data_IF_249291150313
#
_entry.id   IF_249291150313
#
_cell.length_a   1.000
_cell.length_b   1.000
_cell.length_c   1.000
_cell.angle_alpha   90.00
_cell.angle_beta   90.00
_cell.angle_gamma   90.00
#
_symmetry.space_group_name_H-M   'P 1'
#
loop_
_entity.id
_entity.type
_entity.pdbx_description
1 polymer ?
#
# COMPACT_ATOMS: atom_id res chain seq x y z
N UNK A 1 -6.89 16.10 -5.61
CA UNK A 1 -5.91 17.27 -4.46
C UNK A 1 -6.94 18.29 -3.54
N UNK A 2 -6.52 18.17 -2.30
CA UNK A 2 -7.40 18.91 -1.18
C UNK A 2 -6.87 19.87 -0.41
N UNK A 3 -7.08 20.98 -0.24
CA UNK A 3 -6.56 22.08 0.25
C UNK A 3 -8.03 22.58 1.48
N UNK A 4 -6.85 23.25 2.85
CA UNK A 4 -7.73 23.71 4.13
C UNK A 4 -6.89 24.69 4.56
N UNK A 5 -7.92 25.75 4.83
CA UNK A 5 -6.89 26.75 5.69
C UNK A 5 -7.43 26.79 7.38
N UNK A 6 -6.47 26.87 8.18
CA UNK A 6 -6.62 26.67 9.78
C UNK A 6 -6.32 27.86 10.59
N UNK A 7 -7.57 28.62 10.51
CA UNK A 7 -7.51 29.96 11.49
C UNK A 7 -7.33 29.72 13.20
N UNK A 8 -6.10 30.43 13.82
CA UNK A 8 -6.07 29.97 15.33
C UNK A 8 -5.23 30.92 15.99
N UNK A 9 -5.76 31.07 16.86
CA UNK A 9 -4.31 32.10 18.15
C UNK A 9 -3.35 31.24 18.49
N UNK A 10 -4.00 30.00 18.86
CA UNK A 10 -2.91 28.69 19.43
C UNK A 10 -2.35 27.70 18.24
N UNK A 11 -1.43 28.67 18.30
CA UNK A 11 -0.36 27.69 17.11
C UNK A 11 -0.15 26.30 17.31
N UNK A 12 0.13 25.80 17.84
CA UNK A 12 0.63 24.56 19.05
C UNK A 12 -1.20 23.57 18.57
N UNK A 13 -1.94 24.14 18.63
CA UNK A 13 -3.39 23.70 18.38
C UNK A 13 -3.61 23.64 17.06
N UNK A 14 -3.33 24.76 16.09
CA UNK A 14 -3.21 24.31 14.78
C UNK A 14 -2.42 23.89 13.97
N UNK A 15 -1.34 23.71 14.66
CA UNK A 15 -0.40 22.54 14.09
C UNK A 15 -0.45 20.65 14.29
N UNK A 16 -1.09 20.88 15.46
CA UNK A 16 -1.61 19.60 15.51
C UNK A 16 -3.20 19.09 15.08
N UNK A 17 -3.84 20.00 14.64
CA UNK A 17 -4.77 19.90 13.71
C UNK A 17 -4.12 19.80 12.42
N UNK A 18 -3.72 20.69 11.87
CA UNK A 18 -2.73 20.71 10.67
C UNK A 18 -2.23 19.29 10.31
N UNK A 19 -1.25 18.90 11.57
CA UNK A 19 -0.46 17.44 11.44
C UNK A 19 -1.50 15.88 11.29
N UNK A 20 -2.88 16.31 11.90
CA UNK A 20 -4.12 15.26 11.92
C UNK A 20 -5.09 15.26 10.76
N UNK A 21 -4.91 16.05 10.04
CA UNK A 21 -6.43 16.10 9.04
C UNK A 21 -5.59 15.24 7.34
N UNK A 22 -6.06 14.24 6.93
CA UNK A 22 -6.00 14.04 5.31
C UNK A 22 -6.10 14.44 4.49
N UNK A 23 -5.33 15.89 4.68
CA UNK A 23 -5.33 16.81 3.56
C UNK A 23 -3.94 16.63 3.07
N UNK A 24 -3.88 17.20 1.73
CA UNK A 24 -2.56 17.22 0.65
C UNK A 24 -1.69 18.61 1.14
N UNK A 25 -2.56 19.73 1.30
CA UNK A 25 -1.72 21.07 1.20
C UNK A 25 -2.60 22.22 2.75
N UNK A 26 -2.12 22.06 3.42
CA UNK A 26 -2.74 22.89 4.63
C UNK A 26 -2.32 24.43 5.25
N UNK A 27 -3.04 25.33 5.26
CA UNK A 27 -2.55 26.53 5.44
C UNK A 27 -2.73 26.64 6.82
N UNK A 28 -1.70 27.56 7.43
CA UNK A 28 -2.14 27.87 9.02
C UNK A 28 -1.97 29.45 9.02
N UNK A 29 -3.19 30.41 9.48
CA UNK A 29 -3.49 31.72 9.82
C UNK A 29 -2.93 31.90 8.46
N UNK A 30 -3.07 31.27 7.41
CA UNK A 30 -2.84 32.33 5.61
C UNK A 30 -3.93 31.65 4.60
N UNK A 31 -4.29 32.47 3.58
CA UNK A 31 -4.82 31.50 2.69
C UNK A 31 -4.29 31.06 1.25
N UNK A 32 -4.62 30.47 0.57
CA UNK A 32 -3.89 30.07 -0.93
C UNK A 32 -3.98 30.98 -2.04
N UNK A 33 -4.23 32.50 -1.44
CA UNK A 33 -4.61 33.34 -2.60
C UNK A 33 -3.77 34.66 -2.25
N UNK A 34 -3.01 34.98 -0.86
CA UNK A 34 -2.02 35.83 -0.90
C UNK A 34 -1.04 35.17 -0.88
N UNK A 35 -0.16 36.02 -1.93
CA UNK A 35 1.87 35.63 -2.51
C UNK A 35 1.87 33.44 -2.77
N UNK A 36 0.56 32.89 -2.94
CA UNK A 36 0.54 31.61 -2.97
C UNK A 36 0.57 30.82 -4.33
N UNK A 37 0.59 31.89 -4.95
CA UNK A 37 1.53 31.58 -6.41
C UNK A 37 2.47 30.91 -6.32
N UNK A 38 3.25 31.10 -5.57
CA UNK A 38 4.42 30.59 -5.62
C UNK A 38 4.83 28.61 -4.80
N UNK A 39 4.28 28.74 -4.26
CA UNK A 39 4.08 27.34 -2.68
C UNK A 39 2.96 26.10 -3.65
N UNK A 40 2.40 26.34 -4.52
CA UNK A 40 1.78 25.38 -5.44
C UNK A 40 3.31 24.49 -5.33
N UNK A 41 2.94 22.94 -5.15
CA UNK A 41 4.13 22.24 -5.85
C UNK A 41 3.45 21.87 -6.96
N UNK A 42 3.91 22.72 -8.11
CA UNK A 42 3.23 22.40 -9.39
C UNK A 42 4.10 20.92 -10.30
N UNK A 43 5.31 20.96 -9.55
CA UNK A 43 6.18 19.84 -10.16
C UNK A 43 5.90 18.52 -9.42
N UNK A 44 5.49 18.13 -8.44
CA UNK A 44 5.17 17.07 -7.62
C UNK A 44 4.19 16.43 -7.80
N UNK A 45 2.14 17.16 -8.29
CA UNK A 45 1.55 17.02 -8.21
C UNK A 45 1.35 16.51 -9.05
N UNK A 46 1.83 16.91 -10.48
CA UNK A 46 1.72 16.53 -12.18
C UNK A 46 2.63 15.32 -12.43
N UNK A 47 3.61 14.80 -11.35
CA UNK A 47 4.23 14.13 -11.96
C UNK A 47 3.85 12.79 -11.34
N UNK A 48 2.97 12.65 -10.47
CA UNK A 48 2.47 11.60 -9.77
C UNK A 48 1.00 11.70 -11.24
N UNK A 49 0.88 10.63 -11.67
CA UNK A 49 -0.11 10.54 -12.56
C UNK A 49 -1.43 10.74 -11.84
N UNK A 50 -1.83 12.12 -11.80
CA UNK A 50 -3.53 12.19 -11.38
C UNK A 50 -4.01 11.15 -12.10
N UNK A 51 -4.81 10.56 -11.11
CA UNK A 51 -5.93 9.67 -11.40
C UNK A 51 -6.73 9.93 -12.79
N UNK A 52 -6.62 9.46 -13.70
CA UNK A 52 -7.71 9.91 -15.24
C UNK A 52 -8.69 9.11 -14.70
N UNK A 53 -9.38 10.41 -14.59
CA UNK A 53 -10.92 10.39 -14.28
C UNK A 53 -11.29 9.47 -12.39
N UNK A 54 -11.58 10.19 -11.99
CA UNK A 54 -13.48 10.24 -11.49
C UNK A 54 -13.05 11.56 -10.20
N UNK A 55 -14.62 12.08 -10.35
CA UNK A 55 -15.07 12.92 -9.86
C UNK A 55 -15.77 12.02 -8.96
N UNK A 56 -15.47 12.02 -7.62
CA UNK A 56 -16.65 11.23 -6.11
C UNK A 56 -16.20 9.81 -6.11
N UNK A 57 -15.56 8.90 -6.38
CA UNK A 57 -15.04 7.64 -6.17
C UNK A 57 -14.31 7.93 -5.04
N UNK A 58 -14.50 6.78 -4.04
CA UNK A 58 -13.51 6.44 -2.39
C UNK A 58 -12.65 5.84 -3.33
N UNK A 59 -11.18 5.82 -2.65
CA UNK A 59 -10.24 5.45 -3.12
C UNK A 59 -10.38 3.67 -2.77
N UNK A 60 -11.05 3.09 -2.05
CA UNK A 60 -11.18 1.47 -1.99
C UNK A 60 -12.55 1.23 -2.90
N UNK A 61 -13.02 2.10 -3.63
CA UNK A 61 -14.12 1.82 -4.90
C UNK A 61 -13.33 1.55 -6.09
N UNK A 62 -12.16 2.53 -6.29
CA UNK A 62 -11.33 2.67 -7.31
C UNK A 62 -10.57 1.16 -7.37
N UNK A 63 -9.82 0.92 -6.25
CA UNK A 63 -9.13 -0.42 -6.40
C UNK A 63 -10.25 -1.49 -6.29
N UNK A 64 -11.25 -1.49 -5.96
CA UNK A 64 -11.96 -2.58 -6.06
C UNK A 64 -12.08 -2.73 -7.55
N UNK A 65 -12.85 -1.54 -8.43
CA UNK A 65 -12.95 -1.64 -9.46
C UNK A 65 -11.74 -2.16 -10.62
N UNK A 66 -10.44 -1.98 -10.48
CA UNK A 66 -9.13 -2.31 -10.64
C UNK A 66 -8.79 -3.74 -10.74
N UNK A 67 -9.13 -4.71 -9.35
CA UNK A 67 -9.10 -5.76 -9.48
C UNK A 67 -10.42 -6.48 -10.09
N UNK A 68 -11.07 -6.12 -11.08
CA UNK A 68 -12.35 -6.53 -11.06
C UNK A 68 -11.84 -7.89 -12.01
N UNK A 69 -12.39 -9.15 -12.18
CA UNK A 69 -11.85 -9.93 -13.27
C UNK A 69 -12.60 -9.23 -14.67
N UNK A 70 -11.50 -9.76 -16.06
CA UNK A 70 -12.25 -9.19 -16.93
C UNK A 70 -13.14 -10.17 -18.03
N UNK A 71 -13.05 -11.40 -17.33
CA UNK A 71 -14.37 -12.21 -17.77
C UNK A 71 -15.01 -12.60 -16.50
N UNK A 72 -16.13 -13.00 -16.99
CA UNK A 72 -17.45 -13.75 -16.18
C UNK A 72 -17.41 -15.00 -16.83
N UNK A 73 -16.04 -15.85 -16.11
CA UNK A 73 -15.89 -17.55 -16.57
C UNK A 73 -16.52 -18.28 -15.96
N UNK A 74 -17.34 -19.35 -17.15
CA UNK A 74 -18.35 -20.31 -16.86
C UNK A 74 -17.49 -21.04 -15.59
N UNK A 75 -17.59 -21.35 -13.85
CA UNK A 75 -16.96 -21.52 -13.35
C UNK A 75 -17.03 -23.11 -13.25
N UNK A 76 -16.32 -24.15 -12.53
CA UNK A 76 -16.22 -25.44 -12.30
C UNK A 76 -16.28 -25.13 -10.63
N UNK A 77 -17.23 -26.26 -10.73
CA UNK A 77 -18.30 -26.09 -9.15
C UNK A 77 -18.02 -27.01 -8.39
N UNK A 78 -17.14 -28.35 -9.14
CA UNK A 78 -16.70 -29.66 -8.64
C UNK A 78 -15.39 -29.52 -8.61
N UNK A 79 -14.86 -30.09 -7.99
CA UNK A 79 -13.08 -29.79 -7.08
C UNK A 79 -13.26 -31.14 -7.24
N UNK A 80 -12.08 -32.15 -8.20
CA UNK A 80 -11.15 -32.97 -7.85
C UNK A 80 -10.12 -32.73 -6.99
N UNK A 81 -9.75 -33.38 -6.06
CA UNK A 81 -8.96 -33.02 -4.58
C UNK A 81 -7.18 -32.57 -5.10
N UNK A 82 -7.42 -31.08 -5.07
CA UNK A 82 -6.17 -30.85 -5.16
C UNK A 82 -4.98 -31.29 -3.89
N UNK A 83 -3.60 -31.52 -4.74
CA UNK A 83 -2.75 -32.00 -4.30
C UNK A 83 -2.43 -31.16 -3.01
N UNK A 84 -2.28 -29.99 -3.01
CA UNK A 84 -1.86 -28.47 -2.28
C UNK A 84 -3.33 -27.89 -1.77
N UNK A 85 -3.69 -27.72 -0.64
CA UNK A 85 -4.89 -27.17 -0.35
C UNK A 85 -5.15 -25.97 -0.61
N UNK A 86 -3.84 -25.46 -0.06
CA UNK A 86 -3.63 -23.36 0.39
C UNK A 86 -4.22 -22.50 -1.17
N UNK A 87 -3.93 -23.35 -2.37
CA UNK A 87 -4.18 -22.33 -3.51
C UNK A 87 -5.54 -22.70 -3.64
N UNK A 88 -6.09 -23.36 -2.96
CA UNK A 88 -7.77 -23.17 -3.00
C UNK A 88 -8.45 -21.91 -2.06
N UNK A 89 -7.47 -21.41 -1.74
CA UNK A 89 -7.71 -20.57 -0.24
C UNK A 89 -7.93 -18.72 -0.75
N UNK A 90 -8.03 -17.89 -0.12
CA UNK A 90 -7.31 -16.26 -0.37
C UNK A 90 -7.02 -16.40 0.52
N UNK A 91 -6.16 -15.21 1.24
CA UNK A 91 -5.78 -14.64 2.48
C UNK A 91 -5.95 -13.33 2.63
N UNK A 92 -6.81 -12.96 3.78
CA UNK A 92 -7.36 -11.61 4.08
C UNK A 92 -7.63 -11.55 5.59
N UNK A 93 -7.50 -10.33 6.47
CA UNK A 93 -7.85 -10.16 7.72
C UNK A 93 -7.21 -11.44 8.66
N UNK A 94 -5.92 -11.67 8.27
CA UNK A 94 -5.03 -12.49 9.11
C UNK A 94 -4.98 -14.26 8.72
N UNK A 95 -6.22 -14.22 8.12
CA UNK A 95 -6.41 -15.59 7.97
C UNK A 95 -7.09 -16.15 6.49
N UNK A 96 -7.00 -17.52 6.35
CA UNK A 96 -6.96 -18.10 5.18
C UNK A 96 -8.63 -18.13 4.81
N UNK A 97 -9.30 -18.12 3.90
CA UNK A 97 -10.68 -17.82 3.39
C UNK A 97 -11.15 -18.31 2.43
N UNK A 98 -12.45 -19.05 2.15
CA UNK A 98 -12.76 -19.46 1.04
C UNK A 98 -13.47 -18.72 0.21
N UNK A 99 -13.11 -18.58 -1.10
CA UNK A 99 -14.24 -17.63 -2.15
C UNK A 99 -15.56 -17.77 -1.87
N UNK A 100 -16.05 -16.63 -1.89
CA UNK A 100 -17.54 -16.41 -1.02
C UNK A 100 -18.05 -17.07 -1.79
N UNK A 101 -18.55 -16.82 -3.61
CA UNK A 101 -19.21 -17.80 -4.59
C UNK A 101 -18.43 -19.32 -5.06
N UNK A 102 -17.49 -19.71 -4.42
CA UNK A 102 -16.97 -21.05 -4.02
C UNK A 102 -16.32 -21.16 -5.67
N UNK A 103 -15.86 -20.11 -6.32
CA UNK A 103 -15.09 -20.23 -7.48
C UNK A 103 -14.16 -20.18 -7.73
N UNK A 104 -13.60 -20.87 -8.82
CA UNK A 104 -12.29 -22.01 -8.65
C UNK A 104 -11.52 -21.45 -10.27
N UNK A 105 -10.21 -21.56 -10.59
CA UNK A 105 -9.90 -21.59 -11.37
C UNK A 105 -8.53 -22.68 -12.19
N UNK A 106 -7.99 -23.44 -13.00
CA UNK A 106 -7.10 -24.78 -12.89
C UNK A 106 -6.05 -23.63 -13.42
N UNK A 107 -4.92 -23.93 -13.04
CA UNK A 107 -3.95 -23.72 -13.55
C UNK A 107 -2.72 -24.96 -13.25
N UNK A 108 -2.10 -25.52 -14.50
CA UNK A 108 -1.04 -26.49 -14.28
C UNK A 108 -1.27 -27.43 -13.43
N UNK A 109 -2.84 -28.28 -13.76
CA UNK A 109 -3.25 -29.31 -13.00
C UNK A 109 -3.46 -28.92 -11.38
N UNK A 110 -3.10 -27.54 -10.99
CA UNK A 110 -3.79 -26.83 -9.27
C UNK A 110 -4.60 -25.50 -9.38
N UNK A 111 -5.71 -26.58 -8.69
CA UNK A 111 -6.88 -25.99 -8.35
C UNK A 111 -6.20 -24.56 -7.33
N UNK A 112 -7.24 -23.70 -7.92
CA UNK A 112 -7.03 -22.08 -7.36
C UNK A 112 -8.54 -21.30 -7.09
N UNK A 113 -8.12 -20.71 -6.34
CA UNK A 113 -9.14 -19.89 -5.69
C UNK A 113 -9.33 -18.81 -6.88
N UNK A 114 -10.85 -18.20 -6.97
CA UNK A 114 -11.24 -17.05 -7.75
C UNK A 114 -12.02 -16.16 -7.30
N UNK A 115 -11.69 -15.21 -7.10
CA UNK A 115 -11.96 -13.81 -6.05
C UNK A 115 -13.21 -13.45 -6.92
N UNK A 116 -14.30 -13.36 -6.33
CA UNK A 116 -15.43 -12.55 -6.22
C UNK A 116 -15.65 -11.09 -6.48
N UNK A 117 -16.34 -10.00 -6.36
CA UNK A 117 -16.18 -8.67 -6.67
C UNK A 117 -16.16 -8.53 -4.62
N UNK A 118 -17.33 -9.79 -4.00
CA UNK A 118 -17.84 -9.78 -2.57
C UNK A 118 -16.27 -9.83 -1.79
N UNK A 119 -15.29 -10.61 -2.41
CA UNK A 119 -14.19 -11.19 -1.81
C UNK A 119 -12.86 -10.11 -2.32
N UNK A 120 -13.10 -8.99 -3.22
CA UNK A 120 -12.22 -7.91 -3.41
C UNK A 120 -13.14 -6.91 -2.35
N UNK A 121 -14.10 -6.76 -2.09
CA UNK A 121 -14.64 -5.71 -0.88
C UNK A 121 -14.02 -6.00 0.03
N UNK A 122 -14.29 -7.32 0.75
CA UNK A 122 -14.02 -7.59 2.11
C UNK A 122 -12.37 -7.60 2.38
N UNK A 123 -11.53 -7.98 1.05
CA UNK A 123 -10.14 -7.72 1.33
C UNK A 123 -9.37 -6.43 1.26
N UNK A 124 -10.07 -5.37 0.67
CA UNK A 124 -9.97 -4.23 0.65
C UNK A 124 -10.31 -3.37 2.33
N UNK A 125 -11.47 -3.78 2.55
CA UNK A 125 -12.06 -3.79 4.04
C UNK A 125 -10.66 -4.16 4.94
N UNK A 126 -10.27 -5.12 4.90
CA UNK A 126 -9.43 -5.75 6.01
C UNK A 126 -7.55 -5.01 5.55
N UNK A 127 -7.48 -4.48 4.15
CA UNK A 127 -6.81 -3.72 4.19
C UNK A 127 -6.55 -2.31 4.81
N UNK A 128 -8.17 -1.77 4.74
CA UNK A 128 -8.10 -0.58 5.11
C UNK A 128 -8.03 -0.35 6.84
N UNK A 129 -8.80 -1.66 7.49
CA UNK A 129 -8.19 -1.84 8.69
C UNK A 129 -6.80 -1.78 9.29
N UNK A 130 -6.31 -2.75 8.51
CA UNK A 130 -4.88 -2.95 8.28
C UNK A 130 -4.19 -1.65 8.41
N UNK A 131 -4.24 -0.66 7.43
CA UNK A 131 -3.72 0.47 6.95
C UNK A 131 -3.86 1.24 8.78
N UNK A 132 -5.07 1.54 8.94
CA UNK A 132 -5.02 2.48 9.99
C UNK A 132 -4.08 1.83 11.61
N UNK A 133 -3.93 0.94 11.54
CA UNK A 133 -2.84 0.47 12.43
C UNK A 133 -1.76 0.51 12.19
N UNK A 134 -1.36 0.62 10.99
CA UNK A 134 -0.39 0.01 10.54
C UNK A 134 0.52 1.15 10.48
N UNK A 135 -0.41 2.06 9.40
CA UNK A 135 0.30 3.69 8.99
C UNK A 135 0.98 4.62 10.23
N UNK A 136 -0.11 4.21 11.46
CA UNK A 136 0.50 4.89 12.64
C UNK A 136 1.62 4.48 13.37
N UNK A 137 2.14 3.55 13.49
CA UNK A 137 3.03 2.39 14.40
C UNK A 137 4.11 3.32 14.07
N UNK A 138 5.29 3.77 15.27
CA UNK A 138 6.58 4.17 14.28
C UNK A 138 7.37 3.54 13.61
N UNK A 139 8.36 3.84 12.75
CA UNK A 139 9.00 3.60 11.56
C UNK A 139 9.85 2.54 12.48
N UNK A 140 10.00 2.67 13.88
CA UNK A 140 11.28 1.80 14.66
C UNK A 140 10.20 0.64 15.35
N UNK A 141 9.13 0.65 15.24
CA UNK A 141 8.26 -0.68 15.74
C UNK A 141 7.89 -1.29 14.53
N UNK A 142 7.68 -0.82 12.98
CA UNK A 142 7.60 -1.41 11.87
C UNK A 142 8.89 -2.39 11.64
N UNK A 143 9.74 -1.32 11.73
CA UNK A 143 11.26 -2.25 11.42
C UNK A 143 11.49 -3.60 12.10
N UNK A 144 11.51 -3.84 13.61
CA UNK A 144 11.16 -4.66 14.84
C UNK A 144 10.50 -6.31 14.63
N UNK A 145 8.94 -5.30 13.55
CA UNK A 145 8.28 -6.56 13.01
C UNK A 145 9.11 -7.19 11.64
N UNK A 146 9.57 -5.98 10.74
CA UNK A 146 9.74 -6.52 9.63
C UNK A 146 11.53 -7.46 9.72
N UNK A 147 11.75 -7.01 10.92
CA UNK A 147 13.31 -8.09 11.04
C UNK A 147 12.96 -8.94 11.89
N UNK A 148 11.60 -9.45 12.65
CA UNK A 148 11.35 -10.74 12.95
C UNK A 148 10.63 -11.60 11.83
N UNK A 149 10.29 -10.66 10.98
CA UNK A 149 10.08 -11.85 9.56
C UNK A 149 10.97 -12.09 8.61
N UNK A 150 12.26 -11.48 8.78
CA UNK A 150 12.94 -11.81 8.21
C UNK A 150 14.03 -12.80 8.95
N UNK A 151 14.16 -13.00 10.26
CA UNK A 151 14.55 -14.15 10.94
C UNK A 151 13.89 -15.37 11.06
N UNK A 152 11.97 -15.40 10.86
CA UNK A 152 10.96 -16.10 10.55
C UNK A 152 11.88 -16.29 9.30
N UNK A 153 11.91 -16.46 8.22
CA UNK A 153 12.40 -16.96 6.80
C UNK A 153 13.57 -17.68 6.66
N UNK A 154 14.83 -17.01 7.85
CA UNK A 154 16.13 -17.52 7.92
C UNK A 154 15.75 -18.88 8.35
N UNK A 155 14.66 -18.85 9.49
CA UNK A 155 14.99 -20.17 10.38
C UNK A 155 13.86 -21.18 9.26
N UNK A 156 13.01 -20.77 8.21
CA UNK A 156 12.11 -21.75 7.52
C UNK A 156 13.27 -21.88 6.36
N UNK A 157 14.30 -21.58 6.32
CA UNK A 157 15.24 -21.88 4.98
C UNK A 157 15.35 -20.98 3.67
N UNK A 158 14.28 -19.99 3.70
CA UNK A 158 14.05 -19.05 2.84
C UNK A 158 15.09 -17.58 2.92
N UNK A 159 16.38 -17.98 2.69
CA UNK A 159 17.69 -17.22 2.63
C UNK A 159 17.47 -15.82 1.83
N UNK A 160 16.93 -16.53 0.14
CA UNK A 160 16.88 -15.12 -0.41
C UNK A 160 15.99 -13.78 0.00
N UNK A 161 14.91 -14.48 0.32
CA UNK A 161 14.03 -13.25 0.74
C UNK A 161 14.00 -12.70 2.29
N UNK A 162 14.80 -13.58 3.01
CA UNK A 162 15.16 -13.15 4.19
C UNK A 162 16.23 -11.89 4.42
N UNK A 163 17.04 -11.83 3.32
CA UNK A 163 17.91 -10.85 2.84
C UNK A 163 17.55 -9.64 2.50
N UNK A 164 16.20 -9.83 1.04
CA UNK A 164 15.25 -8.90 0.61
C UNK A 164 15.03 -8.10 2.02
N UNK A 165 14.16 -8.38 2.68
CA UNK A 165 13.67 -7.93 4.38
C UNK A 165 14.79 -7.45 4.88
N UNK A 166 16.05 -7.94 5.19
CA UNK A 166 17.04 -7.32 5.77
C UNK A 166 17.55 -6.01 5.07
N UNK A 167 17.95 -6.00 4.07
CA UNK A 167 18.26 -4.87 3.18
C UNK A 167 17.40 -3.30 3.06
N UNK A 168 15.89 -3.70 3.03
CA UNK A 168 14.98 -2.61 2.92
C UNK A 168 14.43 -2.38 4.36
N UNK A 169 14.79 -2.72 5.42
CA UNK A 169 14.52 -2.71 6.53
C UNK A 169 15.87 -1.23 6.93
N UNK A 170 17.33 -1.59 5.97
CA UNK A 170 18.03 -0.23 6.35
C UNK A 170 17.59 0.65 5.49
N UNK A 171 16.54 0.44 4.42
CA UNK A 171 16.25 1.59 3.45
C UNK A 171 15.43 2.87 4.75
N UNK A 172 14.62 2.49 5.68
CA UNK A 172 13.96 3.30 7.21
C UNK A 172 15.24 4.47 7.38
N UNK A 173 16.27 3.86 7.18
CA UNK A 173 17.31 4.79 8.26
C UNK A 173 17.30 6.31 7.02
N UNK A 174 17.08 5.95 5.52
CA UNK A 174 17.54 6.71 4.40
C UNK A 174 16.82 7.85 4.26
N UNK A 175 15.00 8.01 4.60
CA UNK A 175 14.33 8.66 4.25
C UNK A 175 13.93 9.50 5.98
N UNK A 176 14.57 9.05 6.99
CA UNK A 176 13.85 9.63 8.52
C UNK A 176 14.77 10.93 8.47
N UNK A 177 15.15 11.53 7.70
CA UNK A 177 15.44 12.83 7.21
C UNK A 177 14.45 14.02 6.35
N UNK A 178 13.10 13.35 5.87
CA UNK A 178 12.31 13.24 4.50
C UNK A 178 11.79 15.22 4.75
N UNK A 179 11.78 15.38 6.21
CA UNK A 179 10.95 16.68 6.53
C UNK A 179 12.11 17.64 5.89
N UNK A 180 11.27 18.16 4.09
CA UNK A 180 12.15 19.62 4.13
C UNK A 180 11.52 21.23 4.72
N UNK A 181 11.83 21.63 4.89
CA UNK A 181 11.87 23.21 5.34
C UNK A 181 12.11 24.28 3.90
N UNK A 182 11.33 24.87 3.45
CA UNK A 182 11.30 25.95 2.52
C UNK A 182 10.59 27.38 3.21
N UNK A 183 11.44 27.87 3.17
CA UNK A 183 11.30 29.63 3.54
C UNK A 183 10.66 30.43 2.14
N UNK A 184 10.15 30.88 2.04
CA UNK A 184 9.67 31.62 0.79
C UNK A 184 9.00 33.29 1.26
N UNK A 185 9.48 34.29 1.18
CA UNK A 185 8.92 35.63 1.98
C UNK A 185 9.18 35.26 3.12
N UNK A 186 7.74 35.81 3.93
CA UNK A 186 7.33 35.78 5.43
C UNK A 186 6.51 34.01 5.86
N UNK A 187 6.54 33.43 4.79
CA UNK A 187 5.63 32.05 4.64
C UNK A 187 6.96 31.11 5.10
N UNK A 188 6.94 29.89 5.98
CA UNK A 188 7.54 28.70 6.00
C UNK A 188 6.59 27.76 5.64
N UNK A 189 7.28 27.08 4.87
CA UNK A 189 6.54 25.30 4.23
C UNK A 189 7.61 24.37 4.85
N UNK A 190 6.47 23.05 5.67
CA UNK A 190 7.13 22.01 5.94
C UNK A 190 6.31 21.43 5.23
N UNK A 191 7.31 20.02 4.44
CA UNK A 191 6.92 19.31 3.57
C UNK A 191 6.94 18.05 4.43
N UNK A 192 6.28 16.94 4.67
CA UNK A 192 6.28 15.87 5.03
C UNK A 192 5.31 14.90 3.57
N UNK A 193 6.38 12.99 3.61
CA UNK A 193 5.66 12.49 3.04
C UNK A 193 5.04 11.06 3.76
N UNK A 194 3.83 11.02 3.48
CA UNK A 194 3.47 9.75 4.69
C UNK A 194 2.80 8.51 3.77
N UNK A 195 2.43 7.29 4.10
CA UNK A 195 2.46 6.57 2.88
C UNK A 195 1.30 6.97 2.65
N UNK A 196 1.36 6.24 1.06
CA UNK A 196 0.04 6.06 0.27
C UNK A 196 -1.00 5.43 0.39
N UNK A 197 -1.44 4.41 1.02
CA UNK A 197 -2.62 3.84 1.67
C UNK A 197 -2.32 2.58 1.67
N UNK A 198 -3.17 1.67 0.58
CA UNK A 198 -3.19 0.44 -0.25
C UNK A 198 -2.67 0.29 -1.15
N UNK A 199 -1.59 -0.13 -1.28
CA UNK A 199 -0.91 -0.65 -2.51
C UNK A 199 -1.44 -2.81 -3.20
N UNK A 200 -1.78 -1.67 -4.54
CA UNK A 200 -2.11 -3.22 -5.19
C UNK A 200 -0.69 -4.17 -5.92
N UNK A 201 -0.50 -5.47 -5.63
CA UNK A 201 1.20 -5.84 -6.34
C UNK A 201 0.43 -6.78 -7.22
N UNK A 202 1.45 -7.08 -8.53
CA UNK A 202 0.91 -8.15 -9.40
C UNK A 202 2.26 -8.39 -10.38
N UNK A 203 3.04 -9.06 -10.26
CA UNK A 203 4.21 -9.14 -11.05
C UNK A 203 4.63 -10.83 -10.95
N UNK A 204 5.25 -11.01 -12.20
CA UNK A 204 6.00 -12.72 -11.94
C UNK A 204 6.92 -12.70 -11.54
N UNK A 205 7.80 -11.77 -11.39
CA UNK A 205 9.38 -12.00 -10.62
C UNK A 205 8.75 -12.53 -8.85
N UNK A 206 9.06 -13.32 -8.28
CA UNK A 206 8.90 -13.53 -6.75
C UNK A 206 9.96 -12.39 -5.98
N UNK A 207 11.00 -11.97 -6.69
CA UNK A 207 11.88 -11.07 -5.91
C UNK A 207 11.79 -9.72 -5.92
N UNK A 208 11.13 -8.81 -7.31
CA UNK A 208 10.65 -8.13 -7.68
C UNK A 208 8.96 -8.07 -6.83
N UNK A 209 8.13 -8.95 -6.46
CA UNK A 209 7.02 -9.06 -5.62
C UNK A 209 7.65 -8.38 -4.28
N UNK A 210 8.51 -9.46 -3.72
CA UNK A 210 8.78 -9.11 -2.35
C UNK A 210 9.87 -7.77 -2.45
N UNK A 211 10.88 -7.04 -3.01
CA UNK A 211 11.11 -5.76 -3.04
C UNK A 211 10.14 -4.88 -2.63
N UNK A 212 9.09 -4.71 -3.62
CA UNK A 212 8.06 -3.90 -3.91
C UNK A 212 6.62 -3.51 -2.53
N UNK A 213 7.01 -5.12 -1.93
CA UNK A 213 6.15 -5.48 -0.44
C UNK A 213 7.05 -4.90 0.57
N UNK A 214 8.03 -5.19 0.47
CA UNK A 214 8.49 -4.70 1.87
C UNK A 214 9.15 -3.59 1.79
N UNK A 215 9.43 -2.84 0.38
CA UNK A 215 9.21 -1.45 0.62
C UNK A 215 8.20 -0.98 1.20
N UNK A 216 6.65 -1.04 0.41
CA UNK A 216 5.39 -0.48 0.93
C UNK A 216 5.36 -0.37 2.55
N UNK A 217 5.94 -2.13 3.01
CA UNK A 217 5.68 -2.38 4.47
C UNK A 217 6.65 -1.38 5.67
N UNK A 218 7.83 -1.35 5.03
CA UNK A 218 9.01 -0.25 5.57
C UNK A 218 8.27 1.40 5.80
N UNK A 219 7.46 1.88 4.78
CA UNK A 219 6.96 3.11 4.59
C UNK A 219 5.83 3.01 5.32
N UNK A 220 5.01 2.30 5.48
CA UNK A 220 3.72 1.82 6.15
C UNK A 220 2.72 2.07 5.53
N UNK A 221 2.36 1.41 4.47
CA UNK A 221 1.54 0.88 3.69
C UNK A 221 0.39 -0.46 3.89
N UNK A 222 -0.27 -0.58 3.45
CA UNK A 222 -0.73 -1.77 3.04
C UNK A 222 -0.94 -2.17 1.87
N UNK A 223 -0.64 -4.04 1.62
CA UNK A 223 -0.18 -4.00 0.62
C UNK A 223 -2.04 -5.71 0.04
N UNK A 224 -1.80 -5.24 -1.02
CA UNK A 224 -3.09 -6.79 -1.53
C UNK A 224 -2.21 -7.43 -2.73
N UNK A 225 -2.04 -8.35 -2.58
CA UNK A 225 -1.27 -9.37 -3.83
C UNK A 225 -1.92 -9.63 -4.85
N UNK A 226 -2.11 -9.32 -5.86
CA UNK A 226 -3.07 -10.46 -6.37
C UNK A 226 -2.40 -11.23 -7.58
N UNK A 227 -2.97 -12.70 -7.86
CA UNK A 227 -2.36 -13.72 -7.68
C UNK A 227 -3.14 -14.16 -9.11
N UNK A 228 -2.66 -14.22 -10.32
CA UNK A 228 -3.08 -14.59 -11.41
C UNK A 228 -2.40 -15.80 -12.34
N UNK A 229 -2.34 -16.28 -13.25
CA UNK A 229 -1.88 -17.06 -14.36
C UNK A 229 -0.70 -16.67 -13.63
N UNK A 230 0.22 -15.48 -14.91
CA UNK A 230 1.19 -15.26 -15.11
C UNK A 230 2.04 -15.04 -13.45
N UNK A 231 1.53 -14.18 -12.76
CA UNK A 231 1.96 -13.72 -11.76
C UNK A 231 2.87 -14.75 -10.58
N UNK A 232 3.35 -14.03 -9.71
CA UNK A 232 4.53 -15.18 -8.69
C UNK A 232 3.00 -15.54 -7.26
N UNK A 233 2.93 -16.49 -6.61
CA UNK A 233 1.93 -17.24 -6.18
C UNK A 233 2.86 -16.47 -4.68
N UNK A 234 1.73 -15.81 -3.78
CA UNK A 234 2.40 -15.33 -2.40
C UNK A 234 1.75 -16.12 -1.56
N UNK A 235 1.03 -17.21 -1.58
CA UNK A 235 0.45 -18.08 -1.10
C UNK A 235 1.46 -19.06 0.24
N UNK A 236 2.60 -19.97 -0.18
CA UNK A 236 3.15 -20.19 0.55
C UNK A 236 3.77 -19.62 1.33
N UNK A 237 3.83 -18.12 1.58
CA UNK A 237 4.15 -17.30 2.38
C UNK A 237 3.40 -16.78 3.54
N UNK A 238 2.30 -16.99 3.59
CA UNK A 238 0.93 -16.22 4.12
C UNK A 238 1.33 -16.27 5.87
N UNK A 239 1.19 -17.73 5.86
CA UNK A 239 1.50 -18.40 7.59
C UNK A 239 2.94 -17.56 8.26
N UNK A 240 3.95 -17.69 7.42
CA UNK A 240 4.80 -16.82 7.80
C UNK A 240 4.64 -15.47 8.32
N UNK A 241 4.31 -14.75 7.61
CA UNK A 241 3.83 -13.29 7.74
C UNK A 241 2.62 -13.31 9.06
N UNK A 242 1.65 -13.93 9.31
CA UNK A 242 1.34 -14.27 10.70
C UNK A 242 1.98 -14.60 11.33
N UNK A 243 2.62 -15.72 11.57
CA UNK A 243 3.95 -15.92 12.66
C UNK A 243 5.29 -14.80 12.76
N UNK A 244 5.21 -14.12 11.75
CA UNK A 244 6.25 -12.44 11.96
C UNK A 244 5.95 -11.81 13.01
N UNK A 245 4.28 -12.13 13.89
CA UNK A 245 3.73 -10.87 14.02
C UNK A 245 3.42 -9.73 13.02
N UNK A 246 3.24 -9.48 11.59
CA UNK A 246 2.38 -8.52 11.03
C UNK A 246 0.79 -8.77 11.10
N UNK A 247 0.61 -7.20 11.41
CA UNK A 247 -0.85 -7.64 12.25
C UNK A 247 -2.01 -7.73 10.80
N UNK A 248 -3.13 -8.06 11.00
CA UNK A 248 -4.28 -9.03 9.86
C UNK A 248 -4.01 -7.64 9.20
N UNK A 249 -4.73 -7.56 8.10
CA UNK A 249 -4.81 -7.02 6.70
C UNK A 249 -3.65 -5.87 6.29
N UNK A 250 -2.56 -6.33 6.79
CA UNK A 250 -1.48 -5.32 6.40
C UNK A 250 -0.84 -5.83 5.06
N UNK A 251 -1.01 -7.38 4.79
CA UNK A 251 -0.57 -8.31 3.80
C UNK A 251 -1.82 -9.05 3.62
N UNK A 252 -2.15 -8.74 2.59
CA UNK A 252 -3.13 -10.05 1.71
C UNK A 252 -3.27 -10.60 0.46
N UNK A 253 -4.18 -11.32 -0.04
CA UNK A 253 -3.86 -12.22 -1.10
C UNK A 253 -4.68 -12.49 -1.85
N UNK A 254 -5.03 -12.41 -2.96
CA UNK A 254 -5.93 -12.65 -3.65
C UNK A 254 -5.75 -13.36 -5.28
N UNK A 255 -6.65 -14.35 -5.36
CA UNK A 255 -6.64 -15.31 -6.63
C UNK A 255 -7.36 -14.55 -7.71
N UNK A 256 -6.87 -14.29 -8.87
CA UNK A 256 -7.91 -13.96 -9.63
C UNK A 256 -7.31 -15.12 -11.03
N UNK A 257 -8.63 -15.16 -11.89
CA UNK A 257 -7.91 -16.03 -13.35
C UNK A 257 -7.30 -14.86 -13.91
N UNK A 258 -8.06 -13.97 -14.56
CA UNK A 258 -7.55 -12.85 -15.11
C UNK A 258 -7.85 -11.44 -14.62
N UNK A 259 -7.20 -10.44 -14.02
CA UNK A 259 -7.39 -9.32 -14.16
C UNK A 259 -6.80 -8.34 -15.60
N UNK A 260 -7.35 -6.76 -15.01
CA UNK A 260 -6.67 -5.74 -16.15
C UNK A 260 -5.04 -5.20 -15.37
N UNK A 261 -4.69 -5.40 -15.93
CA UNK A 261 -3.13 -4.93 -15.65
C UNK A 261 -3.44 -3.69 -14.95
N UNK A 262 -2.60 -3.89 -13.48
CA UNK A 262 -2.38 -2.90 -12.46
C UNK A 262 -2.12 -1.62 -13.71
N UNK A 263 -2.76 -0.41 -13.36
CA UNK A 263 -2.53 0.97 -13.60
C UNK A 263 -1.19 1.61 -13.14
N UNK A 264 -1.04 0.93 -11.95
CA UNK A 264 -0.05 1.64 -11.09
C UNK A 264 1.66 0.81 -10.96
N UNK A 265 2.06 1.29 -12.34
CA UNK A 265 3.66 1.02 -12.66
C UNK A 265 4.80 1.15 -11.64
N UNK A 266 5.17 0.31 -10.55
CA UNK A 266 5.96 0.67 -9.44
C UNK A 266 7.53 0.17 -9.91
N UNK A 267 7.78 1.42 -10.68
CA UNK A 267 9.33 0.75 -11.59
C UNK A 267 10.41 1.31 -10.49
N UNK A 268 10.58 2.87 -10.12
CA UNK A 268 11.41 3.03 -9.51
C UNK A 268 12.38 2.28 -9.02
N UNK A 269 13.90 2.72 -9.20
CA UNK A 269 15.12 1.82 -9.35
C UNK A 269 16.01 2.42 -7.87
N UNK A 270 15.64 3.80 -8.46
CA UNK A 270 16.98 4.58 -7.05
C UNK A 270 16.17 4.86 -5.58
N UNK A 271 16.91 4.70 -4.94
CA UNK A 271 16.11 4.60 -3.36
C UNK A 271 14.87 6.29 -3.51
N UNK A 272 15.52 7.47 -3.57
CA UNK A 272 14.42 8.61 -3.61
C UNK A 272 13.10 8.50 -4.49
N UNK A 273 13.31 7.74 -5.44
CA UNK A 273 12.05 7.53 -6.44
C UNK A 273 11.25 6.24 -5.98
N UNK A 274 11.96 5.16 -5.52
CA UNK A 274 11.51 4.27 -4.72
C UNK A 274 10.21 4.67 -3.81
N UNK A 275 11.18 5.96 -2.92
CA UNK A 275 10.33 6.69 -1.54
C UNK A 275 9.41 7.06 -2.23
N UNK A 276 9.54 7.82 -3.41
CA UNK A 276 8.82 9.08 -3.43
C UNK A 276 7.23 8.34 -4.29
N UNK A 277 7.01 6.73 -5.11
CA UNK A 277 6.30 6.14 -5.49
C UNK A 277 5.70 5.59 -4.54
N UNK A 278 6.04 5.20 -3.21
CA UNK A 278 5.51 4.55 -2.28
C UNK A 278 4.97 5.70 -1.53
N UNK A 279 5.05 6.68 -1.62
CA UNK A 279 4.26 7.78 -0.34
C UNK A 279 3.49 8.99 -0.93
N UNK A 280 3.00 10.01 -0.24
CA UNK A 280 2.55 11.38 -0.71
C UNK A 280 2.75 12.13 -0.54
N UNK A 281 2.77 13.72 -1.02
CA UNK A 281 3.28 14.55 -0.45
C UNK A 281 2.05 15.56 0.53
N UNK A 282 2.49 15.53 2.14
CA UNK A 282 1.67 16.64 2.74
C UNK A 282 2.38 17.87 2.85
N UNK A 283 1.75 18.80 2.78
CA UNK A 283 2.90 20.51 2.94
C UNK A 283 1.48 20.93 4.05
N UNK A 284 2.23 21.65 5.05
CA UNK A 284 2.24 22.71 6.21
C UNK A 284 2.51 23.83 5.59
N UNK A 285 2.02 24.70 5.32
CA UNK A 285 2.44 26.27 5.19
C UNK A 285 1.56 27.34 6.47
N UNK A 286 2.59 27.86 6.95
CA UNK A 286 2.60 28.94 8.04
C UNK A 286 3.08 30.52 7.79
N UNK A 287 2.61 31.88 7.73
CA UNK A 287 3.00 32.59 7.91
C UNK A 287 3.85 32.68 9.07
N UNK A 288 5.05 33.76 9.23
CA UNK A 288 5.98 33.86 10.14
C UNK A 288 5.55 35.10 10.75
#
# INVERSE_FOLDING_TARGET
>A
MNITSIWSEDFIAAKNLAASLDRNIIFINTMPFYDAFVVLPYIEVFKVPLPKNIDNLNEDQYIINMIQPIRKTEHIQHIQTSINPIYNFLFYDGAWQKPIKHTYWIQHNVVRANASRDDIIKCVASARKGFNSWSILPSRSRIKILSQLSHVLRYSGIFNLALIVSNWVLFSKWYKSSLSFAKFGFAMSAKVRKPKGIITLMEEDGTVLFDKLIQSLVIGNTVIVICTSNSFNLAPYCDIFSTSGIPPGVINLLSCEDVMPLSDNYTATELKDIYYQFTVSKQIITLL
#
